data_IF_802785251024
#
_entry.id   IF_802785251024
#
_cell.length_a   1.000
_cell.length_b   1.000
_cell.length_c   1.000
_cell.angle_alpha   90.00
_cell.angle_beta   90.00
_cell.angle_gamma   90.00
#
_symmetry.space_group_name_H-M   'P 1'
#
loop_
_entity.id
_entity.type
_entity.pdbx_description
1 polymer ?
#
# COMPACT_ATOMS: atom_id res chain seq x y z
N UNK A 1 -28.62 42.16 -37.14
CA UNK A 1 -28.01 41.44 -36.55
C UNK A 1 -28.96 40.59 -35.38
N UNK A 2 -30.00 40.22 -35.43
CA UNK A 2 -31.10 40.24 -34.77
C UNK A 2 -31.86 39.45 -34.93
N UNK A 3 -31.88 38.59 -36.10
CA UNK A 3 -33.00 37.45 -36.93
C UNK A 3 -32.05 35.75 -36.51
N UNK A 4 -30.77 35.83 -36.16
CA UNK A 4 -29.95 34.66 -35.92
C UNK A 4 -30.22 33.85 -34.31
N UNK A 5 -30.73 34.86 -33.46
CA UNK A 5 -30.72 33.86 -32.31
C UNK A 5 -32.22 33.33 -31.61
N UNK A 6 -33.30 33.78 -32.66
CA UNK A 6 -34.53 33.18 -32.35
C UNK A 6 -34.72 31.55 -32.88
N UNK A 7 -33.90 31.38 -33.76
CA UNK A 7 -33.75 30.09 -34.55
C UNK A 7 -32.75 29.13 -33.44
N UNK A 8 -31.79 29.65 -33.03
CA UNK A 8 -30.96 28.58 -32.33
C UNK A 8 -32.19 28.58 -30.15
N UNK A 9 -32.60 29.51 -29.86
CA UNK A 9 -33.39 29.32 -29.48
C UNK A 9 -34.92 28.12 -28.75
N UNK A 10 -35.06 28.42 -30.38
CA UNK A 10 -35.99 27.25 -30.69
C UNK A 10 -35.20 26.02 -30.88
N UNK A 11 -34.30 25.65 -31.48
CA UNK A 11 -33.92 24.33 -31.49
C UNK A 11 -33.31 23.67 -30.36
N UNK A 12 -32.64 24.73 -29.01
CA UNK A 12 -32.53 24.36 -27.88
C UNK A 12 -33.48 23.73 -26.78
N UNK A 13 -34.68 24.34 -27.39
CA UNK A 13 -35.90 24.46 -26.77
C UNK A 13 -36.92 22.67 -27.13
N UNK A 14 -36.66 22.55 -28.43
CA UNK A 14 -36.77 21.77 -29.04
C UNK A 14 -36.24 20.31 -28.71
N UNK A 15 -34.62 20.39 -28.54
CA UNK A 15 -33.95 19.45 -28.30
C UNK A 15 -34.21 18.91 -26.55
N UNK A 16 -34.19 20.04 -25.96
CA UNK A 16 -34.86 19.70 -24.26
C UNK A 16 -35.95 18.92 -24.23
N UNK A 17 -36.97 18.99 -25.02
CA UNK A 17 -38.53 18.19 -24.95
C UNK A 17 -38.40 16.59 -25.37
N UNK A 18 -36.78 16.29 -26.17
CA UNK A 18 -37.18 14.79 -26.43
C UNK A 18 -36.41 14.35 -26.02
N UNK A 19 -35.56 14.88 -25.15
CA UNK A 19 -34.61 13.82 -23.94
C UNK A 19 -35.07 13.55 -22.90
N UNK A 20 -36.43 14.02 -22.43
CA UNK A 20 -36.67 13.28 -20.86
C UNK A 20 -36.94 12.15 -21.05
N UNK A 21 -35.93 11.41 -21.02
CA UNK A 21 -35.90 9.69 -20.37
C UNK A 21 -34.42 9.68 -20.48
N UNK A 22 -33.83 10.06 -19.88
CA UNK A 22 -32.00 10.32 -19.33
C UNK A 22 -31.96 9.49 -17.96
N UNK A 23 -32.32 8.27 -17.48
CA UNK A 23 -31.72 7.80 -16.24
C UNK A 23 -30.19 8.09 -16.56
N UNK A 24 -29.96 9.02 -15.10
CA UNK A 24 -28.42 8.98 -15.58
C UNK A 24 -27.71 7.28 -15.11
N UNK A 25 -26.66 7.34 -15.76
CA UNK A 25 -26.04 5.69 -15.47
C UNK A 25 -25.21 6.15 -14.52
N UNK A 26 -25.97 5.54 -13.42
CA UNK A 26 -25.03 4.92 -12.13
C UNK A 26 -24.38 3.78 -12.53
N UNK A 27 -23.25 3.99 -12.49
CA UNK A 27 -22.44 3.13 -13.30
C UNK A 27 -21.14 2.89 -13.43
N UNK A 28 -19.77 3.33 -12.31
CA UNK A 28 -18.45 2.84 -13.09
C UNK A 28 -18.51 1.54 -13.52
N UNK A 29 -18.19 2.08 -14.78
CA UNK A 29 -17.73 1.13 -16.03
C UNK A 29 -16.36 0.05 -15.44
N UNK A 30 -16.64 -1.56 -15.56
CA UNK A 30 -16.07 -2.51 -15.06
C UNK A 30 -14.81 -2.28 -15.38
N UNK A 31 -14.24 -1.89 -14.41
CA UNK A 31 -12.65 -2.45 -14.16
C UNK A 31 -12.71 -3.64 -13.72
N UNK A 32 -12.03 -4.78 -14.06
CA UNK A 32 -11.77 -6.63 -14.02
C UNK A 32 -12.92 -6.68 -12.31
N UNK A 33 -14.10 -6.79 -12.30
CA UNK A 33 -14.73 -7.52 -11.94
C UNK A 33 -15.23 -8.22 -13.01
N UNK A 34 -14.02 -9.26 -13.58
CA UNK A 34 -14.79 -10.59 -13.93
C UNK A 34 -16.47 -10.79 -13.62
N UNK A 35 -17.61 -10.80 -14.60
CA UNK A 35 -18.81 -10.89 -14.09
C UNK A 35 -18.92 -12.16 -13.03
N UNK A 36 -18.67 -11.96 -11.75
CA UNK A 36 -18.75 -13.02 -10.87
C UNK A 36 -20.22 -13.12 -10.66
N UNK A 37 -20.78 -14.28 -10.59
CA UNK A 37 -22.37 -14.67 -10.07
C UNK A 37 -22.12 -13.64 -8.45
N UNK A 38 -23.07 -12.95 -8.48
CA UNK A 38 -23.38 -12.92 -6.69
C UNK A 38 -23.68 -13.94 -5.66
N UNK A 39 -23.92 -15.28 -5.45
CA UNK A 39 -23.70 -16.49 -5.24
C UNK A 39 -22.21 -16.90 -5.29
N UNK A 40 -20.97 -16.27 -5.68
CA UNK A 40 -19.87 -16.78 -5.65
C UNK A 40 -19.54 -15.58 -3.84
N UNK A 41 -19.67 -16.05 -3.02
CA UNK A 41 -19.12 -15.02 -2.05
C UNK A 41 -17.27 -15.93 -2.07
N UNK A 42 -16.69 -15.40 -2.69
CA UNK A 42 -15.08 -15.67 -2.91
C UNK A 42 -14.54 -14.81 -2.14
N UNK A 43 -13.85 -15.26 -1.01
CA UNK A 43 -12.73 -14.75 -0.12
C UNK A 43 -11.92 -13.83 -0.64
N UNK A 44 -11.78 -12.93 -0.53
CA UNK A 44 -10.44 -11.80 -0.67
C UNK A 44 -9.34 -12.02 -0.80
N UNK A 45 -9.23 -13.53 0.20
CA UNK A 45 -7.30 -13.75 -0.49
C UNK A 45 -7.42 -14.50 -1.33
N UNK A 46 -8.22 -14.56 -2.98
CA UNK A 46 -8.54 -15.25 -3.62
C UNK A 46 -7.66 -14.41 -4.70
N UNK A 47 -8.28 -13.03 -4.65
CA UNK A 47 -7.43 -11.95 -5.39
C UNK A 47 -6.03 -12.61 -5.19
N UNK A 48 -5.10 -12.50 -4.22
CA UNK A 48 -3.53 -12.50 -4.25
C UNK A 48 -3.58 -13.73 -4.68
N UNK A 49 -4.15 -14.93 -4.37
CA UNK A 49 -4.13 -15.89 -5.15
C UNK A 49 -3.71 -16.11 -6.35
N UNK A 50 -4.81 -15.70 -7.30
CA UNK A 50 -5.14 -15.64 -8.30
C UNK A 50 -3.83 -15.05 -9.26
N UNK A 51 -3.26 -13.82 -8.63
CA UNK A 51 -1.92 -12.22 -8.86
C UNK A 51 -1.39 -13.82 -8.65
N UNK A 52 -0.64 -14.40 -7.88
CA UNK A 52 0.22 -15.81 -7.88
C UNK A 52 0.47 -16.84 -8.63
N UNK A 53 -0.93 -17.05 -9.31
CA UNK A 53 -1.07 -18.35 -10.43
C UNK A 53 -0.66 -17.53 -11.37
N UNK A 54 -1.27 -16.05 -12.00
CA UNK A 54 -1.39 -15.88 -13.44
C UNK A 54 0.30 -15.09 -13.32
N UNK A 55 1.02 -14.47 -12.72
CA UNK A 55 2.58 -14.53 -12.68
C UNK A 55 3.36 -15.67 -12.43
N UNK A 56 3.09 -16.83 -12.16
CA UNK A 56 3.07 -18.19 -12.26
C UNK A 56 3.21 -18.85 -13.85
N UNK A 57 2.22 -19.01 -14.24
CA UNK A 57 1.40 -19.47 -15.41
C UNK A 57 1.97 -18.41 -16.59
N UNK A 58 1.98 -17.06 -16.69
CA UNK A 58 1.68 -16.63 -17.90
C UNK A 58 3.17 -14.92 -17.73
N UNK A 59 4.10 -15.14 -16.56
CA UNK A 59 4.91 -14.23 -15.87
C UNK A 59 6.21 -14.56 -17.40
N UNK A 60 6.54 -13.59 -17.79
CA UNK A 60 7.55 -13.12 -18.80
C UNK A 60 8.98 -13.75 -17.30
N UNK A 61 9.89 -14.28 -18.00
CA UNK A 61 11.35 -14.71 -17.47
C UNK A 61 12.00 -13.16 -17.21
N UNK A 62 12.95 -13.13 -16.32
CA UNK A 62 13.41 -11.44 -16.14
C UNK A 62 14.45 -12.16 -15.15
N UNK A 63 15.68 -11.42 -16.12
CA UNK A 63 16.76 -11.28 -15.01
C UNK A 63 16.60 -9.24 -14.25
N UNK A 64 17.56 -9.56 -12.85
CA UNK A 64 17.23 -8.60 -12.43
C UNK A 64 18.76 -8.57 -11.28
N UNK A 65 18.59 -6.93 -10.20
CA UNK A 65 19.94 -6.74 -9.73
C UNK A 65 20.37 -8.09 -8.59
N UNK A 66 19.56 -8.76 -8.13
CA UNK A 66 19.51 -9.99 -7.71
C UNK A 66 20.51 -10.75 -7.95
N UNK A 67 20.91 -11.05 -9.00
CA UNK A 67 21.34 -12.31 -9.81
C UNK A 67 20.19 -13.54 -9.97
N UNK A 68 18.83 -13.41 -8.99
CA UNK A 68 17.57 -14.14 -9.34
C UNK A 68 16.75 -13.90 -9.91
N UNK A 69 16.41 -14.91 -11.10
CA UNK A 69 15.81 -14.34 -11.99
C UNK A 69 13.87 -14.05 -11.77
N UNK A 70 13.14 -13.69 -12.01
CA UNK A 70 11.81 -13.32 -11.69
C UNK A 70 11.00 -13.77 -13.02
N UNK A 71 9.78 -14.24 -12.77
CA UNK A 71 8.59 -14.42 -13.53
C UNK A 71 8.03 -13.36 -13.25
N UNK A 72 7.53 -12.32 -14.77
CA UNK A 72 6.67 -10.87 -14.45
C UNK A 72 5.50 -10.84 -15.12
N UNK A 73 5.14 -9.80 -14.68
CA UNK A 73 3.34 -9.34 -15.16
C UNK A 73 3.77 -7.52 -15.42
N UNK A 74 3.43 -6.82 -16.16
CA UNK A 74 3.35 -5.59 -15.56
C UNK A 74 1.77 -5.25 -15.41
N UNK A 75 1.42 -4.29 -14.31
CA UNK A 75 0.43 -4.25 -14.28
C UNK A 75 -0.53 -5.30 -13.61
N UNK A 76 -1.14 -4.65 -12.55
CA UNK A 76 -2.26 -5.97 -11.60
C UNK A 76 -2.89 -4.70 -10.32
N UNK A 77 -4.14 -5.22 -10.46
CA UNK A 77 -4.83 -4.63 -8.87
C UNK A 77 -5.51 -5.52 -8.48
N UNK A 78 -5.75 -5.39 -7.13
CA UNK A 78 -6.27 -6.33 -6.13
C UNK A 78 -6.90 -5.41 -5.05
N UNK A 79 -8.41 -5.24 -4.91
CA UNK A 79 -9.25 -4.92 -3.33
C UNK A 79 -9.86 -5.74 -2.82
N UNK A 80 -9.72 -4.92 -1.54
CA UNK A 80 -9.66 -5.54 -0.32
C UNK A 80 -10.98 -4.76 0.64
N UNK A 81 -11.94 -5.57 0.97
CA UNK A 81 -13.05 -4.94 1.34
C UNK A 81 -12.40 -4.83 3.42
N UNK A 82 -12.21 -3.88 3.86
CA UNK A 82 -11.99 -3.99 5.22
C UNK A 82 -12.94 -3.31 6.52
N UNK A 83 -14.12 -3.60 5.91
CA UNK A 83 -15.09 -3.08 7.02
C UNK A 83 -15.09 -3.75 8.26
N UNK A 84 -14.96 -5.36 7.91
CA UNK A 84 -15.57 -6.48 8.46
C UNK A 84 -14.60 -7.69 8.72
N UNK A 85 -13.16 -7.41 8.35
CA UNK A 85 -12.39 -7.98 8.06
C UNK A 85 -11.06 -7.14 7.84
N UNK A 86 -9.42 -8.16 8.27
CA UNK A 86 -8.53 -7.17 8.02
C UNK A 86 -7.36 -8.44 7.20
N UNK A 87 -7.39 -7.60 6.13
CA UNK A 87 -6.65 -8.71 4.74
C UNK A 87 -5.34 -9.30 5.21
N UNK A 88 -5.08 -9.93 6.45
CA UNK A 88 -4.16 -10.82 6.81
C UNK A 88 -3.66 -11.73 5.90
N UNK A 89 -3.31 -12.63 5.32
CA UNK A 89 -2.79 -13.72 4.38
C UNK A 89 -3.35 -15.00 5.53
N UNK A 90 -4.10 -16.29 4.97
CA UNK A 90 -4.34 -16.95 5.91
C UNK A 90 -3.51 -18.49 5.26
N UNK A 91 -3.86 -18.12 3.92
CA UNK A 91 -2.67 -19.21 3.34
C UNK A 91 -1.71 -19.64 3.53
N UNK A 92 -0.85 -19.09 3.92
CA UNK A 92 0.44 -18.74 4.94
C UNK A 92 0.54 -17.58 6.01
N UNK A 93 1.39 -18.02 7.07
CA UNK A 93 1.23 -17.32 8.18
C UNK A 93 2.05 -16.02 7.42
N UNK A 94 1.88 -14.34 8.06
CA UNK A 94 2.54 -13.57 8.10
C UNK A 94 2.61 -12.90 9.31
N UNK A 95 4.17 -12.39 9.24
CA UNK A 95 5.04 -12.27 10.53
C UNK A 95 3.93 -10.50 10.86
N UNK A 96 3.14 -10.72 11.59
CA UNK A 96 2.26 -9.75 12.30
C UNK A 96 3.23 -8.58 13.10
N UNK A 97 4.20 -8.66 14.08
CA UNK A 97 4.60 -7.82 14.61
C UNK A 97 5.41 -6.34 13.75
N UNK A 98 5.84 -7.64 12.81
CA UNK A 98 7.17 -6.73 11.60
C UNK A 98 6.26 -5.92 10.57
N UNK A 99 5.39 -5.94 10.23
CA UNK A 99 3.76 -5.17 9.74
C UNK A 99 4.00 -4.25 10.43
N UNK A 100 3.34 -4.54 11.64
CA UNK A 100 2.90 -3.01 12.69
C UNK A 100 4.44 -2.22 13.03
N UNK A 101 5.27 -2.58 13.34
CA UNK A 101 6.42 -1.99 14.10
C UNK A 101 6.85 -1.07 12.54
N UNK A 102 7.34 -2.01 11.75
CA UNK A 102 7.45 -1.06 10.34
C UNK A 102 6.71 0.23 9.90
N UNK A 103 5.40 -0.13 9.64
CA UNK A 103 4.53 1.00 10.23
C UNK A 103 4.58 2.23 10.86
N UNK A 104 4.62 1.85 12.15
CA UNK A 104 4.86 2.76 12.75
C UNK A 104 6.24 3.28 13.03
N UNK A 105 7.28 2.70 12.93
CA UNK A 105 8.77 3.28 12.56
C UNK A 105 8.63 4.28 10.67
N UNK A 106 7.87 3.95 10.07
CA UNK A 106 7.60 5.33 8.66
C UNK A 106 6.59 6.24 9.03
N UNK A 107 5.81 5.79 10.02
CA UNK A 107 4.26 7.24 10.88
C UNK A 107 5.71 8.50 11.47
N UNK A 108 6.79 7.57 12.40
CA UNK A 108 7.55 8.53 13.01
C UNK A 108 8.53 9.21 11.93
N UNK A 109 8.31 9.04 11.20
CA UNK A 109 9.40 9.69 9.41
C UNK A 109 11.06 8.98 9.94
N UNK A 110 11.55 7.85 11.11
CA UNK A 110 12.21 7.56 10.80
C UNK A 110 13.22 6.51 10.04
N UNK A 111 14.43 6.42 9.94
CA UNK A 111 15.49 6.34 8.80
C UNK A 111 16.28 5.45 9.39
N UNK A 112 16.56 5.20 10.75
CA UNK A 112 17.37 4.29 11.59
C UNK A 112 16.61 2.61 11.86
N UNK A 113 17.77 1.96 10.73
CA UNK A 113 16.92 0.65 10.78
C UNK A 113 17.29 -0.27 12.06
N UNK A 114 18.29 0.20 12.40
CA UNK A 114 18.27 -0.36 14.14
C UNK A 114 17.18 -0.63 14.84
N UNK A 115 16.73 0.79 14.93
CA UNK A 115 15.80 0.57 16.08
C UNK A 115 14.40 -0.34 15.50
N UNK A 116 13.99 -0.77 14.21
CA UNK A 116 13.57 -2.41 14.38
C UNK A 116 14.38 -3.59 15.18
N UNK A 117 15.25 -3.52 14.48
CA UNK A 117 16.44 -4.79 14.97
C UNK A 117 16.44 -4.55 16.20
N UNK A 118 16.43 -3.90 17.30
CA UNK A 118 15.89 -3.72 18.43
C UNK A 118 14.94 -4.29 19.27
N UNK A 119 13.73 -4.06 18.18
CA UNK A 119 12.14 -4.61 18.65
C UNK A 119 12.04 -5.57 17.81
N UNK A 120 13.53 -6.47 17.83
CA UNK A 120 13.17 -8.20 17.18
C UNK A 120 12.69 -8.30 15.54
N UNK A 121 12.54 -7.08 15.02
CA UNK A 121 12.09 -7.06 13.46
C UNK A 121 13.24 -6.55 12.36
N UNK A 122 13.56 -7.56 11.66
CA UNK A 122 14.81 -7.46 10.88
C UNK A 122 15.06 -7.37 9.64
N UNK A 123 14.28 -6.99 8.81
CA UNK A 123 12.96 -6.85 7.23
C UNK A 123 14.47 -5.51 6.87
N UNK A 124 15.05 -5.10 7.62
CA UNK A 124 15.59 -3.63 6.91
C UNK A 124 17.52 -4.00 6.87
N UNK A 125 17.50 -5.11 7.58
CA UNK A 125 19.27 -5.37 8.25
C UNK A 125 20.21 -5.85 7.46
N UNK A 126 19.56 -6.33 5.69
CA UNK A 126 20.40 -6.94 5.26
C UNK A 126 20.78 -5.32 4.62
N UNK A 127 19.34 -4.59 3.89
CA UNK A 127 19.77 -3.06 3.36
C UNK A 127 21.00 -2.13 4.19
N UNK A 128 20.52 -2.18 5.53
CA UNK A 128 21.13 -1.15 6.41
C UNK A 128 22.64 -2.36 7.02
N UNK A 129 23.24 -3.09 6.36
CA UNK A 129 24.46 -3.69 6.67
C UNK A 129 25.59 -2.60 5.78
N UNK A 130 26.76 -3.10 6.66
CA UNK A 130 28.20 -2.18 5.85
C UNK A 130 28.16 -2.38 4.51
N UNK A 131 28.67 -3.75 4.19
CA UNK A 131 28.69 -4.47 3.49
C UNK A 131 27.55 -3.86 2.08
N UNK A 132 26.08 -3.85 2.38
CA UNK A 132 25.35 -3.21 1.14
C UNK A 132 25.41 -1.63 0.86
N UNK A 133 25.42 -0.91 2.15
CA UNK A 133 25.59 0.60 1.77
C UNK A 133 27.15 0.79 0.60
N UNK A 134 28.18 0.50 1.38
CA UNK A 134 29.44 0.42 0.60
C UNK A 134 29.25 -0.07 -1.16
N UNK A 135 28.66 -0.83 -1.33
CA UNK A 135 27.74 -1.23 -2.25
C UNK A 135 27.11 -0.31 -3.23
N UNK A 136 26.52 0.48 -2.85
CA UNK A 136 25.93 1.47 -3.15
C UNK A 136 26.49 3.06 -3.10
N UNK A 137 27.51 2.54 -2.78
CA UNK A 137 28.93 3.78 -2.84
C UNK A 137 28.71 4.77 -1.47
N UNK A 138 27.78 4.73 -0.75
CA UNK A 138 27.65 5.33 0.79
C UNK A 138 28.49 5.32 2.25
N UNK A 139 29.70 5.26 1.58
CA UNK A 139 30.59 4.48 2.48
C UNK A 139 31.31 5.91 3.90
N UNK A 140 30.27 6.86 3.66
CA UNK A 140 30.51 7.53 4.99
C UNK A 140 29.49 7.81 5.21
N UNK A 141 28.20 6.63 5.12
CA UNK A 141 26.95 6.36 6.22
C UNK A 141 27.00 5.62 7.51
N UNK A 142 26.65 5.59 8.12
CA UNK A 142 26.75 4.95 9.30
C UNK A 142 25.73 3.73 9.01
N UNK A 143 26.47 2.00 9.30
CA UNK A 143 25.49 1.19 9.74
C UNK A 143 24.05 1.08 10.47
N UNK A 144 22.95 0.93 9.49
CA UNK A 144 21.84 0.92 9.86
C UNK A 144 20.81 2.27 9.71
N UNK A 145 21.83 3.10 8.82
CA UNK A 145 21.37 4.46 8.12
C UNK A 145 20.91 4.13 6.64
N UNK A 146 19.55 3.82 6.34
CA UNK A 146 19.22 3.92 5.28
C UNK A 146 19.17 4.90 4.37
N UNK A 147 18.76 6.00 4.69
CA UNK A 147 18.83 7.10 4.58
C UNK A 147 17.22 7.88 4.01
N UNK A 148 17.02 8.83 3.42
CA UNK A 148 16.00 9.51 3.12
C UNK A 148 14.40 8.80 2.29
N UNK A 149 14.51 7.09 3.26
CA UNK A 149 13.47 6.42 2.45
C UNK A 149 12.11 6.55 3.00
N UNK A 150 11.06 5.81 2.91
CA UNK A 150 9.58 5.82 3.67
C UNK A 150 9.32 6.83 4.00
N UNK A 151 9.70 7.07 5.76
CA UNK A 151 9.19 8.03 6.86
C UNK A 151 9.85 8.99 6.78
N UNK A 152 10.86 9.16 6.20
CA UNK A 152 11.34 10.46 6.07
C UNK A 152 10.63 11.60 4.52
N UNK A 153 10.38 10.64 3.91
CA UNK A 153 9.54 11.77 2.82
C UNK A 153 7.81 11.41 3.27
N UNK A 154 7.28 10.63 4.12
CA UNK A 154 6.48 11.17 4.31
C UNK A 154 6.16 12.16 5.73
N UNK A 155 7.24 12.33 6.07
CA UNK A 155 7.20 13.40 7.67
C UNK A 155 7.91 15.15 7.21
N UNK A 156 9.17 14.49 6.56
CA UNK A 156 10.03 15.80 5.74
C UNK A 156 10.27 15.82 4.11
N UNK A 157 9.49 15.67 2.94
CA UNK A 157 9.49 15.72 1.85
C UNK A 157 10.43 16.74 1.46
N UNK A 158 11.29 16.92 0.76
CA UNK A 158 11.82 17.78 -0.01
C UNK A 158 13.04 18.61 1.35
N UNK A 159 13.24 17.66 2.39
CA UNK A 159 14.41 18.23 3.46
C UNK A 159 15.58 17.76 2.87
N UNK A 160 16.76 18.12 3.26
CA UNK A 160 18.33 17.94 3.27
C UNK A 160 18.24 16.92 4.18
N UNK A 161 18.27 15.87 3.66
CA UNK A 161 18.83 14.60 4.36
C UNK A 161 20.25 14.62 4.98
N UNK A 162 20.65 14.54 5.77
CA UNK A 162 22.33 14.38 7.06
C UNK A 162 22.76 13.08 7.36
N UNK A 163 21.76 12.79 8.24
CA UNK A 163 22.49 11.22 8.69
C UNK A 163 21.00 11.02 9.62
N UNK A 164 20.77 9.53 9.90
CA UNK A 164 19.19 9.09 10.65
C UNK A 164 19.50 9.71 12.12
N UNK A 165 20.24 10.91 12.56
CA UNK A 165 19.91 11.39 14.26
C UNK A 165 19.82 12.60 14.06
N UNK A 166 19.87 13.58 13.51
CA UNK A 166 19.76 14.70 12.99
C UNK A 166 18.09 14.95 13.50
N UNK A 167 17.83 15.75 14.29
CA UNK A 167 16.37 16.52 14.22
C UNK A 167 15.67 17.20 12.80
N UNK A 168 14.82 16.89 12.27
CA UNK A 168 14.36 16.88 11.20
C UNK A 168 12.92 17.63 11.16
N UNK A 169 12.77 18.01 12.48
CA UNK A 169 11.23 18.53 13.00
C UNK A 169 10.98 20.24 11.73
N UNK A 170 9.93 19.90 11.82
CA UNK A 170 9.72 21.51 10.95
C UNK A 170 10.42 21.46 9.67
N UNK A 171 11.26 20.64 8.78
CA UNK A 171 11.95 20.28 7.70
C UNK A 171 11.22 19.64 6.78
N UNK A 172 11.26 20.64 5.74
CA UNK A 172 10.09 19.61 4.59
C UNK A 172 8.83 20.24 4.43
N UNK A 173 8.27 19.00 3.59
CA UNK A 173 6.75 18.86 3.20
C UNK A 173 6.60 17.98 4.64
N UNK A 174 5.26 17.58 5.75
CA UNK A 174 4.98 16.48 6.54
C UNK A 174 3.46 16.71 5.73
N UNK A 175 3.58 15.07 4.65
CA UNK A 175 2.47 14.94 3.90
C UNK A 175 1.32 13.78 4.72
N UNK A 176 2.00 13.48 5.60
CA UNK A 176 0.96 12.35 6.65
C UNK A 176 0.31 13.15 7.19
N UNK A 177 0.80 14.32 7.66
CA UNK A 177 -0.13 15.54 8.54
C UNK A 177 -0.48 16.45 7.46
N UNK A 178 -0.75 16.59 6.57
CA UNK A 178 -1.12 17.21 5.41
C UNK A 178 -2.67 16.43 4.63
N UNK A 179 -2.09 14.83 4.63
CA UNK A 179 -3.15 13.95 4.51
C UNK A 179 -4.52 13.88 5.13
N UNK A 180 -4.01 13.81 7.13
CA UNK A 180 -4.66 13.66 7.55
C UNK A 180 -5.71 14.80 8.04
N UNK A 181 -5.13 16.39 7.87
CA UNK A 181 -5.96 17.69 8.11
C UNK A 181 -6.70 17.63 6.80
N UNK A 182 -6.42 16.89 5.76
CA UNK A 182 -7.40 17.45 4.37
C UNK A 182 -8.61 16.24 4.63
N UNK A 183 -8.61 14.72 5.51
CA UNK A 183 -9.21 13.89 5.69
C UNK A 183 -10.55 14.56 6.67
N UNK A 184 -9.89 15.33 7.55
CA UNK A 184 -10.38 15.74 8.61
C UNK A 184 -11.53 16.97 7.98
N UNK A 185 -10.73 17.81 7.44
CA UNK A 185 -11.62 19.09 6.82
C UNK A 185 -11.63 19.02 5.55
N UNK A 186 -11.46 18.65 5.00
CA UNK A 186 -11.91 18.69 3.27
C UNK A 186 -11.92 17.25 2.63
N UNK A 187 -12.76 16.45 3.49
CA UNK A 187 -12.61 14.99 3.32
C UNK A 187 -13.55 14.71 1.31
N UNK A 188 -14.17 15.25 0.45
CA UNK A 188 -14.27 15.46 -0.67
C UNK A 188 -12.94 15.87 -1.64
N UNK A 189 -11.96 16.35 -0.99
CA UNK A 189 -10.72 16.42 -1.63
C UNK A 189 -9.87 15.52 -2.49
N UNK A 190 -10.07 16.11 -3.89
CA UNK A 190 -9.33 14.96 -5.01
C UNK A 190 -7.97 14.92 -4.50
N UNK A 191 -7.38 15.21 -3.73
CA UNK A 191 -5.85 15.29 -4.17
C UNK A 191 -5.10 15.26 -2.39
N UNK A 192 -5.48 14.22 -1.98
CA UNK A 192 -5.53 13.36 -0.38
C UNK A 192 -4.38 12.20 -0.98
N UNK A 193 -3.28 12.64 -1.07
CA UNK A 193 -2.03 11.99 -1.73
C UNK A 193 -1.21 12.10 -0.52
N UNK A 194 0.07 11.29 -0.90
CA UNK A 194 1.05 10.89 -0.37
C UNK A 194 2.03 10.48 -1.42
N UNK A 195 3.63 10.62 -1.51
CA UNK A 195 4.49 9.99 -2.43
C UNK A 195 5.47 9.88 -1.45
N UNK A 196 6.27 8.92 -1.29
CA UNK A 196 7.44 8.23 -1.05
C UNK A 196 8.45 8.79 -2.27
N UNK A 197 8.23 8.70 -3.36
CA UNK A 197 9.22 8.72 -4.74
C UNK A 197 9.60 9.89 -4.96
N UNK A 198 10.80 10.41 -4.36
CA UNK A 198 11.70 11.50 -4.16
C UNK A 198 12.87 11.65 -5.82
N UNK A 199 13.00 11.89 -6.81
CA UNK A 199 13.64 11.77 -8.23
C UNK A 199 15.28 12.38 -7.53
N UNK A 200 15.21 13.66 -6.16
CA UNK A 200 16.27 13.73 -5.67
C UNK A 200 16.60 13.65 -4.83
N UNK A 201 16.40 12.30 -4.35
CA UNK A 201 16.62 11.60 -2.95
C UNK A 201 16.99 9.80 -3.43
N UNK A 202 16.85 10.10 -4.19
CA UNK A 202 16.67 7.96 -5.06
C UNK A 202 18.03 7.71 -5.04
N UNK A 203 19.33 8.42 -5.26
CA UNK A 203 20.32 8.05 -4.77
C UNK A 203 20.84 7.88 -3.31
N UNK A 204 20.03 8.43 -2.78
CA UNK A 204 20.84 8.27 -1.09
C UNK A 204 20.09 7.44 -0.29
N UNK A 205 18.90 6.59 -0.98
CA UNK A 205 18.05 5.60 -0.15
C UNK A 205 19.16 4.57 -0.29
N UNK A 206 19.19 3.64 0.78
CA UNK A 206 19.61 2.42 0.73
C UNK A 206 18.77 1.36 -0.01
N UNK A 207 17.41 1.48 -0.14
CA UNK A 207 16.84 1.08 -1.87
C UNK A 207 15.53 2.13 -1.94
N UNK A 208 15.81 2.72 -2.83
CA UNK A 208 14.44 3.06 -3.72
C UNK A 208 12.72 2.85 -3.29
N UNK A 209 11.97 3.64 -3.32
CA UNK A 209 10.61 2.88 -2.68
C UNK A 209 9.92 2.00 -3.26
N UNK A 210 9.41 0.88 -3.04
CA UNK A 210 8.36 0.10 -3.67
C UNK A 210 7.41 0.76 -3.87
N UNK A 211 6.98 0.52 -2.53
CA UNK A 211 5.30 1.41 -2.39
C UNK A 211 5.54 3.00 -3.06
N UNK A 212 5.27 3.40 -3.71
CA UNK A 212 5.97 4.80 -4.34
C UNK A 212 4.56 5.79 -4.35
N UNK A 213 3.20 6.06 -4.30
CA UNK A 213 2.24 6.79 -4.27
C UNK A 213 1.05 6.13 -3.62
N UNK A 214 0.71 6.99 -3.06
CA UNK A 214 -0.76 6.62 -1.97
C UNK A 214 -2.15 7.86 -2.34
N UNK A 215 -3.25 7.36 -1.99
CA UNK A 215 -4.50 8.00 -2.79
C UNK A 215 -5.61 7.93 -1.11
N UNK A 216 -5.84 8.69 -0.91
CA UNK A 216 -7.34 8.37 0.41
C UNK A 216 -8.09 8.66 -0.21
N UNK A 217 -9.74 8.12 -0.01
CA UNK A 217 -10.59 9.04 -0.43
C UNK A 217 -11.97 8.57 0.76
N UNK A 218 -12.89 9.91 0.99
CA UNK A 218 -13.66 9.64 1.74
C UNK A 218 -14.87 9.30 0.90
N UNK A 219 -15.77 9.01 1.47
CA UNK A 219 -17.05 8.62 0.93
C UNK A 219 -18.20 7.61 2.18
N UNK A 220 -19.07 8.04 2.34
CA UNK A 220 -20.34 7.93 3.29
C UNK A 220 -19.78 7.39 4.63
N UNK A 221 -19.04 8.62 5.27
CA UNK A 221 -18.40 7.71 6.29
C UNK A 221 -17.54 6.47 6.37
N UNK A 222 -16.67 6.74 5.61
CA UNK A 222 -15.37 5.72 5.14
C UNK A 222 -14.12 6.44 4.69
N UNK A 223 -13.32 5.56 5.38
CA UNK A 223 -11.76 6.07 4.38
C UNK A 223 -11.20 5.07 3.67
N UNK A 224 -11.12 5.10 2.33
CA UNK A 224 -10.64 4.32 1.76
C UNK A 224 -9.10 4.57 0.95
N UNK A 225 -8.17 3.76 0.59
CA UNK A 225 -6.91 3.65 0.62
C UNK A 225 -6.53 3.19 -0.38
N UNK A 226 -5.89 3.52 -1.73
CA UNK A 226 -4.94 3.24 -3.41
C UNK A 226 -3.49 2.94 -2.73
N UNK A 227 -3.08 2.29 -2.85
CA UNK A 227 -1.64 2.40 -3.38
C UNK A 227 -1.21 2.07 -4.78
N UNK A 228 -0.18 2.37 -5.19
CA UNK A 228 0.53 1.78 -6.29
C UNK A 228 2.14 1.62 -5.84
N UNK A 229 1.97 0.60 -5.95
CA UNK A 229 3.55 -0.32 -5.83
C UNK A 229 4.50 -0.66 -7.25
N UNK A 230 5.43 0.17 -7.68
CA UNK A 230 5.86 -0.01 -8.90
C UNK A 230 6.53 -1.12 -9.01
N UNK A 231 7.29 -1.96 -8.00
CA UNK A 231 7.71 -3.01 -7.85
C UNK A 231 7.26 -4.30 -6.96
N UNK A 232 5.92 -5.37 -6.99
CA UNK A 232 5.78 -6.17 -5.83
C UNK A 232 5.95 -7.51 -6.42
N UNK A 233 6.96 -7.83 -5.67
CA UNK A 233 7.17 -9.24 -4.67
C UNK A 233 5.98 -9.85 -4.43
N UNK A 234 5.46 -10.78 -4.95
CA UNK A 234 4.31 -11.58 -4.45
C UNK A 234 4.58 -12.41 -3.60
N UNK A 235 6.17 -13.01 -3.49
CA UNK A 235 6.44 -14.14 -2.41
C UNK A 235 6.27 -13.66 -1.36
N UNK A 236 6.96 -12.47 -0.70
CA UNK A 236 7.23 -11.76 0.75
C UNK A 236 6.64 -10.71 0.44
N UNK A 237 6.84 -9.54 -0.34
CA UNK A 237 6.62 -8.20 -0.26
C UNK A 237 5.12 -7.92 -0.16
N UNK A 238 4.62 -8.35 -1.18
CA UNK A 238 3.08 -7.86 -1.55
C UNK A 238 2.37 -8.30 -0.09
N UNK A 239 2.04 -9.50 0.38
CA UNK A 239 1.67 -10.22 1.67
C UNK A 239 1.72 -9.01 2.94
N UNK A 240 3.21 -8.20 2.80
CA UNK A 240 3.17 -7.42 4.11
C UNK A 240 2.46 -6.50 4.13
N UNK A 241 2.28 -5.39 1.95
CA UNK A 241 2.38 -4.69 1.64
C UNK A 241 0.89 -4.48 2.31
N UNK A 242 -0.04 -5.70 1.73
CA UNK A 242 -1.20 -5.75 2.18
C UNK A 242 -1.51 -5.40 3.15
N UNK A 243 -1.14 -5.93 4.76
CA UNK A 243 -1.99 -5.78 5.89
C UNK A 243 -1.34 -4.15 6.21
N UNK A 244 0.08 -3.71 5.84
CA UNK A 244 0.68 -2.43 6.26
C UNK A 244 0.11 -1.50 5.46
N UNK A 245 -0.52 -1.25 4.73
CA UNK A 245 -1.36 -0.33 4.33
C UNK A 245 -2.69 -0.36 4.77
N UNK A 246 -3.40 -1.50 4.91
CA UNK A 246 -4.89 -1.65 5.67
C UNK A 246 -4.60 -1.40 7.11
N UNK A 247 -3.18 -1.38 7.40
CA UNK A 247 -3.13 -0.81 8.95
C UNK A 247 -2.92 0.30 8.86
N UNK A 248 -2.65 1.17 7.73
CA UNK A 248 -2.65 2.85 7.75
C UNK A 248 -3.66 3.00 7.56
N UNK A 249 -4.52 2.64 6.55
CA UNK A 249 -6.20 2.64 6.73
C UNK A 249 -6.91 3.28 7.92
N UNK A 250 -6.85 1.70 8.53
CA UNK A 250 -6.97 2.07 9.69
C UNK A 250 -7.06 2.76 10.64
N UNK A 251 -5.71 2.93 11.13
CA UNK A 251 -5.31 4.19 11.97
C UNK A 251 -5.71 5.61 11.55
N UNK A 252 -5.43 5.98 10.40
CA UNK A 252 -6.19 7.16 9.98
C UNK A 252 -7.40 7.41 9.76
N UNK A 253 -8.66 6.05 9.60
CA UNK A 253 -9.70 5.91 10.10
C UNK A 253 -10.00 6.20 11.41
N UNK A 254 -9.89 5.93 12.04
CA UNK A 254 -9.62 5.94 13.67
C UNK A 254 -9.58 7.40 14.43
N UNK A 255 -8.82 7.96 14.47
CA UNK A 255 -7.92 9.33 14.67
C UNK A 255 -9.20 10.36 13.86
N UNK A 256 -9.59 10.38 13.04
CA UNK A 256 -10.32 11.12 11.81
C UNK A 256 -12.18 10.61 12.07
N UNK A 257 -12.44 9.96 13.19
CA UNK A 257 -13.88 9.18 13.38
C UNK A 257 -14.71 8.44 12.10
N UNK A 258 -13.78 8.43 10.64
CA UNK A 258 -14.39 7.09 9.90
C UNK A 258 -14.36 5.86 10.13
N UNK A 259 -15.04 4.85 9.29
CA UNK A 259 -14.91 3.64 9.67
C UNK A 259 -13.73 3.29 7.96
N UNK A 260 -13.15 2.08 8.00
CA UNK A 260 -12.13 1.41 7.14
C UNK A 260 -13.44 1.37 6.26
N UNK A 261 -13.02 1.64 4.76
CA UNK A 261 -13.89 1.54 3.41
C UNK A 261 -12.98 0.34 2.67
N UNK A 262 -12.29 -0.07 1.24
CA UNK A 262 -11.50 -0.39 0.68
C UNK A 262 -10.17 -0.19 0.97
N UNK A 263 -9.27 -1.38 1.18
CA UNK A 263 -7.84 -1.00 0.57
C UNK A 263 -7.94 -1.42 -1.08
N UNK A 264 -7.58 -0.12 -2.04
CA UNK A 264 -6.50 -1.15 -3.24
C UNK A 264 -5.13 -0.73 -3.67
N UNK A 265 -4.84 -2.32 -4.08
CA UNK A 265 -3.54 -2.20 -4.41
C UNK A 265 -2.93 -2.58 -5.95
N UNK A 266 -2.47 -1.60 -6.30
CA UNK A 266 -2.13 -1.61 -7.83
C UNK A 266 -0.44 -2.00 -7.61
N UNK A 267 -0.26 -2.98 -8.54
CA UNK A 267 1.02 -3.19 -8.57
C UNK A 267 1.48 -2.70 -10.23
N UNK A 268 2.61 -2.50 -10.43
CA UNK A 268 3.57 -2.11 -11.67
C UNK A 268 4.02 -3.14 -12.08
N UNK A 269 5.11 -3.72 -11.81
CA UNK A 269 6.17 -4.92 -12.15
C UNK A 269 6.08 -5.94 -10.92
N UNK A 270 4.71 -6.92 -11.49
CA UNK A 270 4.49 -8.19 -10.13
C UNK A 270 5.30 -9.15 -10.74
N UNK A 271 5.71 -9.59 -9.62
CA UNK A 271 7.05 -10.44 -10.00
C UNK A 271 6.88 -11.79 -8.28
N UNK A 272 7.58 -12.86 -9.42
CA UNK A 272 7.72 -14.11 -8.75
C UNK A 272 8.81 -14.54 -8.44
N UNK A 273 9.79 -14.55 -7.46
CA UNK A 273 11.49 -14.69 -7.37
C UNK A 273 11.36 -16.79 -8.41
N UNK A 274 12.05 -16.96 -8.77
CA UNK A 274 12.14 -18.41 -9.90
C UNK A 274 12.69 -19.28 -8.09
N UNK A 275 12.84 -18.95 -7.22
CA UNK A 275 13.38 -19.72 -6.33
C UNK A 275 11.96 -20.05 -5.18
N UNK A 276 11.10 -19.11 -5.57
CA UNK A 276 9.49 -18.62 -4.62
C UNK A 276 8.42 -19.11 -5.13
N UNK A 277 9.28 -19.93 -6.50
CA UNK A 277 7.77 -20.60 -7.51
C UNK A 277 7.40 -21.78 -6.85
N UNK A 278 8.37 -22.84 -6.27
CA UNK A 278 7.26 -24.19 -5.59
C UNK A 278 6.94 -24.34 -4.26
N UNK A 279 7.64 -23.05 -3.57
CA UNK A 279 6.86 -22.61 -2.46
C UNK A 279 5.73 -21.93 -2.40
N UNK A 280 5.26 -21.21 -3.45
CA UNK A 280 4.07 -20.64 -3.82
C UNK A 280 3.28 -21.72 -4.59
N UNK A 281 3.68 -22.55 -5.24
CA UNK A 281 2.71 -23.53 -5.49
C UNK A 281 1.70 -24.45 -4.41
N UNK A 282 2.82 -24.64 -3.40
CA UNK A 282 2.26 -25.25 -1.99
C UNK A 282 1.36 -24.29 -1.23
N UNK A 283 1.55 -22.72 -1.22
CA UNK A 283 0.73 -22.11 -0.87
C UNK A 283 -0.62 -21.66 -1.84
N UNK A 284 -0.40 -22.02 -3.07
CA UNK A 284 -1.61 -22.39 -4.03
C UNK A 284 -2.96 -23.42 -3.63
N UNK A 285 -2.18 -24.19 -3.30
CA UNK A 285 -3.14 -25.73 -2.99
C UNK A 285 -3.56 -25.56 -1.45
N UNK A 286 -3.14 -24.76 -0.83
CA UNK A 286 -4.16 -24.28 0.54
C UNK A 286 -5.13 -23.54 0.59
N UNK A 287 -6.44 -23.51 0.89
CA UNK A 287 -7.77 -22.63 0.68
C UNK A 287 -7.42 -21.76 1.97
N UNK A 288 -7.92 -20.51 1.46
CA UNK A 288 -8.35 -19.74 2.68
C UNK A 288 -8.89 -19.77 3.69
N UNK A 289 -8.61 -19.15 4.65
CA UNK A 289 -9.49 -19.36 6.13
C UNK A 289 -10.19 -17.76 6.41
N UNK A 290 -11.24 -17.86 7.51
CA UNK A 290 -11.42 -16.47 7.01
C UNK A 290 -10.40 -15.13 7.70
N UNK A 291 -10.78 -14.07 7.20
CA UNK A 291 -9.55 -13.38 7.11
C UNK A 291 -9.74 -13.05 8.84
N UNK A 292 -8.68 -12.57 9.68
CA UNK A 292 -8.67 -12.00 11.41
C UNK A 292 -9.29 -10.84 11.07
N UNK A 293 -9.78 -10.53 12.19
CA UNK A 293 -10.21 -8.88 12.44
C UNK A 293 -9.02 -8.02 13.28
N UNK A 294 -9.42 -6.88 13.02
CA UNK A 294 -8.31 -5.95 13.44
C UNK A 294 -8.58 -5.47 14.63
N UNK A 295 -8.84 -5.01 15.77
CA UNK A 295 -9.41 -4.19 16.84
C UNK A 295 -8.15 -3.47 17.46
N UNK A 296 -8.57 -1.96 17.31
CA UNK A 296 -7.46 -1.27 17.96
C UNK A 296 -8.17 -0.91 19.65
N UNK A 297 -7.23 -0.82 20.65
CA UNK A 297 -7.59 -1.60 21.87
C UNK A 297 -8.00 -0.05 22.65
N UNK A 298 -7.29 1.09 22.24
CA UNK A 298 -7.08 2.37 23.06
C UNK A 298 -7.67 3.15 21.94
N UNK A 299 -8.37 4.34 22.42
CA UNK A 299 -8.45 5.67 21.72
C UNK A 299 -7.49 6.45 21.57
N UNK A 300 -6.92 6.35 20.62
CA UNK A 300 -5.68 7.45 20.23
C UNK A 300 -5.68 8.80 19.70
N UNK A 301 -5.71 9.77 19.61
CA UNK A 301 -6.27 10.97 19.21
C UNK A 301 -5.42 11.39 17.95
N UNK A 302 -3.74 11.32 18.12
CA UNK A 302 -2.82 11.39 16.98
C UNK A 302 -2.10 10.02 16.50
N UNK A 303 -1.20 10.22 15.22
CA UNK A 303 -1.40 9.11 14.16
C UNK A 303 0.42 8.68 15.05
N UNK A 304 0.98 9.97 15.57
CA UNK A 304 2.30 9.49 16.45
C UNK A 304 1.80 8.73 17.52
N UNK A 305 0.74 8.56 18.19
CA UNK A 305 1.00 8.43 19.61
C UNK A 305 0.85 6.61 19.64
N UNK A 306 0.06 6.09 18.48
CA UNK A 306 0.22 4.64 18.53
C UNK A 306 1.33 3.88 18.59
N UNK A 307 1.14 2.88 19.41
CA UNK A 307 1.64 1.67 19.97
C UNK A 307 1.33 0.68 19.40
N UNK A 308 2.45 -1.00 19.03
CA UNK A 308 2.02 -1.78 19.03
C UNK A 308 1.18 -2.50 19.48
N UNK A 309 0.92 -2.49 21.02
CA UNK A 309 -0.04 -2.94 22.00
C UNK A 309 -1.18 -2.48 21.89
N UNK A 310 -1.68 -1.37 20.72
CA UNK A 310 -2.87 -0.91 20.70
C UNK A 310 -3.76 -1.56 19.46
N UNK A 311 -3.10 -2.81 19.11
CA UNK A 311 -3.25 -3.57 17.84
C UNK A 311 -3.72 -5.05 18.39
N UNK A 312 -4.72 -5.44 17.98
CA UNK A 312 -5.11 -6.96 18.58
C UNK A 312 -5.74 -7.46 17.27
N UNK A 313 -5.22 -8.55 16.81
CA UNK A 313 -5.62 -9.19 15.61
C UNK A 313 -6.09 -10.74 16.10
N UNK A 314 -7.64 -10.50 16.37
CA UNK A 314 -8.83 -11.61 16.58
C UNK A 314 -9.23 -12.30 15.84
N UNK A 315 -9.02 -13.92 16.09
CA UNK A 315 -9.02 -14.72 15.09
C UNK A 315 -8.27 -15.37 14.14
N UNK A 316 -7.03 -14.94 13.79
CA UNK A 316 -6.10 -15.31 13.07
C UNK A 316 -5.86 -16.51 13.46
N UNK A 317 -6.07 -17.60 12.29
CA UNK A 317 -5.99 -18.88 12.29
C UNK A 317 -5.38 -19.32 11.01
N UNK A 318 -3.73 -18.75 10.48
CA UNK A 318 -3.46 -19.26 9.28
C UNK A 318 -2.69 -20.73 8.67
N UNK A 319 -2.57 -21.01 7.66
CA UNK A 319 -1.83 -22.35 7.40
C UNK A 319 -0.44 -22.01 7.95
N UNK A 320 0.26 -23.12 8.33
CA UNK A 320 1.85 -23.00 8.36
C UNK A 320 2.81 -21.61 7.84
N UNK A 321 3.79 -21.96 8.20
CA UNK A 321 4.69 -20.81 7.52
C UNK A 321 4.74 -21.81 6.53
N UNK A 322 5.33 -21.05 5.05
CA UNK A 322 6.07 -21.39 4.23
C UNK A 322 7.46 -20.57 4.07
N UNK A 323 8.41 -21.14 3.87
CA UNK A 323 10.33 -20.97 3.92
C UNK A 323 10.16 -20.07 2.69
N UNK A 324 10.81 -19.22 2.32
CA UNK A 324 10.94 -18.40 1.02
C UNK A 324 12.08 -17.33 1.68
N UNK A 325 13.32 -17.83 0.56
CA UNK A 325 14.60 -16.66 0.50
C UNK A 325 14.39 -15.31 0.48
N UNK A 326 14.97 -14.34 1.21
CA UNK A 326 15.19 -13.03 0.59
C UNK A 326 16.16 -12.95 -0.82
N UNK A 327 15.85 -12.38 -2.09
CA UNK A 327 16.73 -11.98 -2.74
C UNK A 327 17.12 -10.95 -2.33
N UNK A 328 18.71 -10.45 -2.42
CA UNK A 328 19.26 -9.32 -1.68
C UNK A 328 20.18 -9.19 -2.82
#
# INVERSE_FOLDING_TARGET
>A
MFKSMDRLASLVHSWCKKTASFRLPGGCGPILRQKMDPKDDVHDEELYLKAVKEVIDRGCRKSNRTGIDTLSIFGMQMRYNLRDSFPLLTTKRVFWRGVAEELLWFVQGCTNGKKLSEKGVHIWDANGSREFLDNLGLTQREEGDLGPVYGFQWRHFGAEYKDMHNDYTGQGVDQLRGVIDKIKNNPDDRRIIMSAWNPCDLDKMALPPCHAFVQFYVCNGELSCQLYQRSGDIGLGVPFNIASYSLLTYMIAHITGLKPGDFVHTLGDAHVYVNHIEPLKIQLERKPRPFPKLVIKRTVENIDDFKYEDFEIQGYNPHPKIAMDLAV
#
